data_IF_609973467942
#
_entry.id   IF_609973467942
#
_cell.length_a   1.000
_cell.length_b   1.000
_cell.length_c   1.000
_cell.angle_alpha   90.00
_cell.angle_beta   90.00
_cell.angle_gamma   90.00
#
_symmetry.space_group_name_H-M   'P 1'
#
loop_
_entity.id
_entity.type
_entity.pdbx_description
1 polymer ?
#
# COMPACT_ATOMS: atom_id res chain seq x y z
N UNK A 1 -16.40 13.34 -13.32
CA UNK A 1 -17.04 14.02 -12.26
C UNK A 1 -16.89 13.47 -11.33
N UNK A 2 -16.37 13.57 -10.24
CA UNK A 2 -16.33 12.92 -8.58
C UNK A 2 -16.73 13.94 -7.79
N UNK A 3 -18.30 13.76 -7.96
CA UNK A 3 -19.06 14.83 -7.28
C UNK A 3 -19.13 13.76 -5.54
N UNK A 4 -19.08 14.95 -4.55
CA UNK A 4 -19.32 13.98 -3.37
C UNK A 4 -20.74 13.94 -3.36
N UNK A 5 -20.93 12.06 -2.90
CA UNK A 5 -22.11 11.27 -3.07
C UNK A 5 -23.44 11.36 -1.93
N UNK A 6 -23.33 12.80 -1.66
CA UNK A 6 -24.29 13.53 -1.61
C UNK A 6 -26.02 13.71 -2.63
N UNK A 7 -25.54 12.79 -3.75
CA UNK A 7 -26.01 13.06 -4.97
C UNK A 7 -27.81 12.66 -4.05
N UNK A 8 -28.75 13.07 -4.37
CA UNK A 8 -29.82 12.98 -3.94
C UNK A 8 -30.29 11.47 -4.69
N UNK A 9 -30.91 9.76 -3.96
CA UNK A 9 -31.02 8.84 -4.55
C UNK A 9 -30.02 7.41 -3.97
N UNK A 10 -28.90 7.49 -2.88
CA UNK A 10 -27.79 6.55 -2.59
C UNK A 10 -27.99 6.69 -0.99
N UNK A 11 -27.83 5.80 -0.49
CA UNK A 11 -27.98 5.69 1.13
C UNK A 11 -26.52 6.51 1.58
N UNK A 12 -26.76 7.35 2.81
CA UNK A 12 -25.54 7.98 2.89
C UNK A 12 -24.04 6.95 3.60
N UNK A 13 -24.51 5.84 3.43
CA UNK A 13 -23.13 4.64 3.59
C UNK A 13 -22.95 4.06 2.40
N UNK A 14 -23.41 4.37 1.58
CA UNK A 14 -23.11 4.04 0.14
C UNK A 14 -21.71 4.25 -0.01
N UNK A 15 -21.05 3.05 -0.71
CA UNK A 15 -19.34 3.28 -0.97
C UNK A 15 -19.10 3.33 -2.50
N UNK A 16 -18.58 3.71 -3.73
CA UNK A 16 -18.68 3.26 -4.99
C UNK A 16 -17.83 2.38 -5.08
N UNK A 17 -18.17 1.41 -5.72
CA UNK A 17 -16.57 0.46 -6.29
C UNK A 17 -16.26 1.31 -7.42
N UNK A 18 -14.81 1.35 -7.15
CA UNK A 18 -14.01 1.84 -8.10
C UNK A 18 -13.25 1.09 -8.97
N UNK A 19 -12.77 1.32 -10.35
CA UNK A 19 -12.14 0.53 -10.99
C UNK A 19 -11.37 1.62 -12.32
N UNK A 20 -10.35 1.01 -12.92
CA UNK A 20 -9.58 1.60 -14.48
C UNK A 20 -9.83 0.68 -15.11
N UNK A 21 -10.21 -0.94 -14.93
CA UNK A 21 -9.93 -2.00 -15.93
C UNK A 21 -10.86 -3.00 -14.87
N UNK A 22 -11.31 -3.79 -15.76
CA UNK A 22 -11.71 -5.50 -15.08
C UNK A 22 -11.93 -6.51 -16.03
N UNK A 23 -12.96 -7.49 -15.94
CA UNK A 23 -12.63 -8.64 -17.19
C UNK A 23 -13.56 -7.98 -18.11
N UNK A 24 -13.88 -7.46 -18.49
CA UNK A 24 -15.45 -6.79 -19.24
C UNK A 24 -14.66 -5.79 -20.60
N UNK A 25 -13.91 -4.81 -19.68
CA UNK A 25 -13.30 -3.82 -20.04
C UNK A 25 -11.65 -3.87 -20.80
N UNK A 26 -11.10 -2.95 -21.71
CA UNK A 26 -10.26 -2.79 -22.13
C UNK A 26 -9.05 -2.63 -21.30
N UNK A 27 -7.67 -2.79 -21.41
CA UNK A 27 -6.87 -2.35 -20.75
C UNK A 27 -6.61 -1.27 -20.87
N UNK A 28 -6.57 -0.47 -19.66
CA UNK A 28 -6.30 0.99 -19.35
C UNK A 28 -4.81 1.59 -19.94
N UNK A 29 -4.02 1.12 -19.57
CA UNK A 29 -2.62 1.21 -19.90
C UNK A 29 -2.67 1.30 -21.19
N UNK A 30 -3.25 0.21 -22.21
CA UNK A 30 -3.04 0.27 -23.77
C UNK A 30 -3.82 1.52 -24.60
N UNK A 31 -5.16 1.70 -23.67
CA UNK A 31 -5.87 3.16 -24.26
C UNK A 31 -5.21 4.34 -24.16
N UNK A 32 -4.64 4.48 -22.73
CA UNK A 32 -4.12 5.61 -22.32
C UNK A 32 -2.53 6.03 -22.40
N UNK A 33 -1.95 4.99 -21.84
CA UNK A 33 -0.23 4.67 -21.43
C UNK A 33 -0.29 4.90 -20.93
N UNK A 34 1.15 4.79 -20.01
CA UNK A 34 1.62 4.55 -18.85
C UNK A 34 1.70 5.79 -17.48
N UNK A 35 1.58 7.10 -18.10
CA UNK A 35 1.81 8.06 -17.22
C UNK A 35 0.36 8.08 -16.73
N UNK A 36 -0.52 8.35 -17.56
CA UNK A 36 -2.09 8.20 -17.60
C UNK A 36 -2.36 7.20 -16.60
N UNK A 37 -1.89 6.08 -16.74
CA UNK A 37 -2.43 4.97 -15.85
C UNK A 37 -1.50 5.23 -14.18
N UNK A 38 -0.90 5.52 -14.20
CA UNK A 38 -0.15 5.82 -12.93
C UNK A 38 -0.88 7.51 -11.97
N UNK A 39 -1.62 8.52 -12.95
CA UNK A 39 -2.12 9.32 -12.44
C UNK A 39 -3.64 8.72 -11.73
N UNK A 40 -3.91 7.64 -12.95
CA UNK A 40 -5.58 7.49 -12.53
C UNK A 40 -5.39 6.61 -11.57
N UNK A 41 -4.44 5.34 -11.34
CA UNK A 41 -4.25 5.05 -9.95
C UNK A 41 -4.03 5.62 -8.99
N UNK A 42 -2.97 6.90 -9.02
CA UNK A 42 -3.37 7.77 -7.76
C UNK A 42 -4.61 8.16 -7.67
N UNK A 43 -5.42 8.78 -8.31
CA UNK A 43 -7.06 9.08 -8.28
C UNK A 43 -7.64 8.00 -7.31
N UNK A 44 -7.53 6.95 -8.45
CA UNK A 44 -8.46 5.39 -7.73
C UNK A 44 -7.76 5.29 -6.28
N UNK A 45 -6.79 5.35 -5.82
CA UNK A 45 -6.55 4.72 -4.04
C UNK A 45 -6.49 6.14 -3.24
N UNK A 46 -6.78 7.46 -3.96
CA UNK A 46 -7.14 8.59 -2.89
C UNK A 46 -8.57 9.12 -3.04
N UNK A 47 -9.28 8.54 -4.28
CA UNK A 47 -10.41 9.53 -3.93
C UNK A 47 -11.65 8.50 -3.10
N UNK A 48 -12.95 8.81 -2.55
CA UNK A 48 -14.14 7.93 -1.70
C UNK A 48 -14.20 6.70 -2.65
N UNK A 49 -14.71 5.73 -1.96
CA UNK A 49 -15.03 4.43 -2.20
C UNK A 49 -14.28 3.09 -2.18
N UNK A 50 -14.29 2.31 -2.67
CA UNK A 50 -13.82 0.80 -2.59
C UNK A 50 -12.86 0.62 -4.05
N UNK A 51 -11.63 0.85 -3.72
CA UNK A 51 -10.73 0.72 -4.85
C UNK A 51 -10.34 -0.83 -5.41
N UNK A 52 -10.70 -1.49 -6.53
CA UNK A 52 -10.33 -2.51 -7.47
C UNK A 52 -8.90 -2.38 -8.38
N UNK A 53 -8.12 -3.16 -7.93
CA UNK A 53 -6.90 -3.16 -9.05
C UNK A 53 -6.94 -5.06 -9.94
N UNK A 54 -7.58 -4.90 -11.25
CA UNK A 54 -7.58 -6.27 -11.48
C UNK A 54 -6.05 -6.70 -11.93
N UNK A 55 -6.30 -7.84 -12.08
CA UNK A 55 -5.12 -8.77 -12.45
C UNK A 55 -4.50 -8.32 -13.85
N UNK A 56 -3.13 -8.22 -13.44
CA UNK A 56 -2.14 -7.52 -14.46
C UNK A 56 -1.67 -5.84 -14.67
N UNK A 57 -2.81 -5.04 -14.13
CA UNK A 57 -2.76 -3.62 -14.24
C UNK A 57 -1.51 -3.28 -13.11
N UNK A 58 -1.50 -3.86 -12.33
CA UNK A 58 -0.36 -3.96 -11.20
C UNK A 58 1.36 -3.81 -12.26
N UNK A 59 1.36 -4.71 -13.08
CA UNK A 59 2.52 -5.09 -14.04
C UNK A 59 2.55 -4.39 -15.59
N UNK A 60 1.43 -3.75 -15.83
CA UNK A 60 1.13 -3.18 -16.72
C UNK A 60 1.25 -3.66 -18.16
N UNK A 61 -0.14 -4.87 -17.75
CA UNK A 61 -0.78 -5.92 -18.74
C UNK A 61 -1.12 -4.82 -19.86
N UNK A 62 -1.04 -5.61 -21.23
CA UNK A 62 -1.73 -4.96 -22.37
C UNK A 62 -2.46 -5.86 -23.15
N UNK A 63 -2.50 -7.49 -22.78
CA UNK A 63 -3.53 -8.38 -23.82
C UNK A 63 -4.99 -7.93 -23.04
N UNK A 64 -5.59 -8.40 -24.03
CA UNK A 64 -7.24 -8.73 -23.58
C UNK A 64 -7.02 -10.58 -23.62
N UNK A 65 -7.91 -10.83 -22.88
CA UNK A 65 -8.35 -11.91 -22.44
C UNK A 65 -7.36 -13.01 -22.40
N UNK A 66 -5.96 -12.57 -22.29
CA UNK A 66 -4.85 -13.49 -22.31
C UNK A 66 -3.87 -14.14 -21.18
N UNK A 67 -3.10 -14.46 -21.65
CA UNK A 67 -1.82 -15.05 -20.30
C UNK A 67 -1.42 -13.38 -19.40
N UNK A 68 -1.40 -13.47 -18.62
CA UNK A 68 -0.87 -12.24 -17.49
C UNK A 68 0.56 -12.58 -17.76
N UNK A 69 1.23 -11.45 -18.34
CA UNK A 69 3.23 -11.52 -18.22
C UNK A 69 3.40 -10.97 -16.75
N UNK A 70 3.64 -11.29 -16.22
CA UNK A 70 4.09 -10.62 -14.09
C UNK A 70 5.47 -10.12 -14.61
N UNK A 71 6.01 -10.03 -15.44
CA UNK A 71 7.45 -9.18 -15.57
C UNK A 71 6.89 -7.55 -16.01
N UNK A 72 7.22 -7.23 -13.89
CA UNK A 72 6.52 -5.67 -13.81
C UNK A 72 8.09 -4.42 -15.01
N UNK A 73 7.65 -4.40 -16.13
CA UNK A 73 8.67 -3.77 -17.02
C UNK A 73 8.56 -2.54 -16.87
N UNK A 74 7.65 -1.92 -16.06
CA UNK A 74 7.50 -0.69 -15.53
C UNK A 74 7.36 -0.04 -13.84
N UNK A 75 7.52 -0.74 -13.38
CA UNK A 75 7.98 -0.62 -11.83
C UNK A 75 6.51 -0.14 -10.93
N UNK A 76 5.62 -0.83 -12.01
CA UNK A 76 4.03 -0.18 -11.29
C UNK A 76 3.72 -1.28 -9.81
N UNK A 77 4.25 -2.53 -9.68
CA UNK A 77 3.82 -2.92 -8.38
C UNK A 77 4.31 -2.14 -7.41
N UNK A 78 5.37 -2.13 -7.19
CA UNK A 78 6.30 -0.90 -6.25
C UNK A 78 5.37 0.65 -5.88
N UNK A 79 4.21 0.65 -7.51
CA UNK A 79 4.25 2.38 -7.29
C UNK A 79 2.80 2.13 -6.59
N UNK A 80 1.85 0.74 -7.05
CA UNK A 80 0.89 0.93 -6.67
C UNK A 80 0.98 0.36 -4.87
N UNK A 81 1.55 -1.02 -4.50
CA UNK A 81 1.98 -1.17 -3.54
C UNK A 81 2.16 0.49 -2.57
N UNK A 82 3.18 1.45 -2.70
CA UNK A 82 3.44 2.61 -2.28
C UNK A 82 1.69 3.61 -1.99
N UNK A 83 1.34 3.67 -2.94
CA UNK A 83 -0.49 3.84 -3.13
C UNK A 83 -1.45 3.19 -2.08
N UNK A 84 -1.15 1.74 -2.26
CA UNK A 84 -2.13 1.38 -1.20
C UNK A 84 -1.56 1.43 0.21
N UNK A 85 -0.75 1.50 0.62
CA UNK A 85 -0.07 1.86 1.58
C UNK A 85 -0.12 3.04 2.48
N UNK A 86 -0.01 4.31 1.02
CA UNK A 86 -0.95 5.52 1.53
C UNK A 86 -2.43 5.22 1.99
N UNK A 87 -3.40 4.86 1.06
CA UNK A 87 -4.15 4.86 1.55
C UNK A 87 -4.81 4.04 2.81
N UNK A 88 -3.74 2.62 3.15
CA UNK A 88 -4.41 1.94 4.91
C UNK A 88 -3.42 3.10 5.62
N UNK A 89 -2.84 4.02 5.63
CA UNK A 89 -1.89 4.41 6.58
C UNK A 89 -2.95 6.05 7.15
N UNK A 90 -3.93 6.02 6.11
CA UNK A 90 -4.29 7.51 6.15
C UNK A 90 -5.81 7.22 6.36
N UNK A 91 -6.57 7.87 7.38
CA UNK A 91 -7.75 7.36 8.03
C UNK A 91 -8.67 7.98 7.07
N UNK A 92 -8.56 9.63 6.63
CA UNK A 92 -8.33 10.26 5.74
C UNK A 92 -9.07 9.75 3.85
N UNK A 93 -8.42 8.65 3.61
CA UNK A 93 -8.39 8.33 2.49
C UNK A 93 -9.80 7.08 2.06
N UNK A 94 -9.68 6.32 4.03
CA UNK A 94 -10.64 5.44 4.19
C UNK A 94 -11.97 5.70 3.77
N UNK A 95 -12.34 6.30 5.28
CA UNK A 95 -13.04 7.39 5.26
C UNK A 95 -13.71 8.76 5.48
N UNK A 96 -12.49 9.36 5.45
CA UNK A 96 -12.44 11.03 5.43
C UNK A 96 -13.56 11.60 4.16
N UNK A 97 -14.27 12.39 4.72
CA UNK A 97 -14.71 13.61 3.54
C UNK A 97 -14.08 13.76 2.49
N UNK A 98 -14.67 14.28 1.53
CA UNK A 98 -14.34 14.80 0.55
C UNK A 98 -14.52 16.23 -0.20
N UNK A 99 -13.98 16.95 -0.31
CA UNK A 99 -14.03 18.28 -0.43
C UNK A 99 -13.17 18.93 -1.88
N UNK A 100 -13.92 19.03 -2.88
CA UNK A 100 -13.33 19.70 -3.99
C UNK A 100 -12.62 21.04 -3.78
N UNK A 101 -11.16 21.13 -4.48
CA UNK A 101 -10.37 22.50 -4.09
C UNK A 101 -10.54 23.00 -5.34
N UNK A 102 -10.94 24.68 -5.04
CA UNK A 102 -10.96 25.40 -6.63
C UNK A 102 -9.79 25.30 -7.19
N UNK A 103 -9.77 25.12 -8.23
CA UNK A 103 -8.03 25.48 -9.58
C UNK A 103 -8.31 26.24 -10.33
N UNK A 104 -6.91 27.27 -10.77
CA UNK A 104 -6.73 28.43 -12.03
C UNK A 104 -7.07 27.71 -13.26
N UNK A 105 -7.00 26.43 -13.60
CA UNK A 105 -7.46 25.32 -14.77
C UNK A 105 -8.41 24.10 -14.33
N UNK A 106 -9.26 24.29 -14.13
CA UNK A 106 -10.36 23.49 -13.42
C UNK A 106 -11.17 22.52 -14.95
N UNK A 107 -10.40 22.76 -16.23
CA UNK A 107 -10.79 21.56 -17.05
C UNK A 107 -9.49 20.51 -17.37
N UNK A 108 -8.46 20.83 -17.17
CA UNK A 108 -7.44 19.67 -17.39
C UNK A 108 -6.90 19.22 -15.73
N UNK A 109 -7.28 19.87 -14.70
CA UNK A 109 -6.05 19.97 -13.11
C UNK A 109 -7.59 19.36 -12.01
N UNK A 110 -7.73 18.67 -11.66
CA UNK A 110 -8.64 18.50 -10.46
C UNK A 110 -7.33 18.66 -9.16
N UNK A 111 -8.20 19.03 -7.75
CA UNK A 111 -7.78 19.04 -6.93
C UNK A 111 -9.02 18.89 -5.73
N UNK A 112 -8.76 18.42 -4.76
CA UNK A 112 -9.32 17.71 -3.72
C UNK A 112 -8.69 17.47 -2.07
N UNK A 113 -9.42 18.04 -1.02
CA UNK A 113 -9.15 17.67 -0.09
C UNK A 113 -9.76 16.55 0.69
N UNK A 114 -8.68 15.21 1.32
CA UNK A 114 -9.93 14.32 2.00
C UNK A 114 -9.45 14.77 3.50
N UNK A 115 -10.27 14.66 4.36
CA UNK A 115 -10.32 14.74 6.13
C UNK A 115 -10.96 13.69 6.93
N UNK A 116 -10.36 13.56 7.82
CA UNK A 116 -10.74 12.57 9.02
C UNK A 116 -9.85 12.91 10.52
N UNK A 117 -10.92 13.76 11.16
CA UNK A 117 -10.30 14.14 12.16
C UNK A 117 -8.63 15.17 12.28
N UNK A 118 -7.54 14.64 13.08
CA UNK A 118 -6.62 15.09 12.29
C UNK A 118 -5.96 15.18 11.36
N UNK A 119 -6.24 14.15 9.90
CA UNK A 119 -5.52 13.42 9.10
C UNK A 119 -5.77 14.34 7.82
N UNK A 120 -5.46 14.80 7.11
CA UNK A 120 -5.39 15.88 6.25
C UNK A 120 -4.76 15.79 4.92
N UNK A 121 -5.26 15.99 3.75
CA UNK A 121 -4.74 15.28 2.45
C UNK A 121 -4.75 15.76 1.34
N UNK A 122 -4.21 16.39 0.53
CA UNK A 122 -4.72 17.04 -0.67
C UNK A 122 -3.96 16.62 -1.80
N UNK A 123 -4.68 15.97 -2.88
CA UNK A 123 -4.82 15.05 -4.00
C UNK A 123 -4.54 16.21 -4.86
N UNK A 124 -3.68 16.44 -5.58
CA UNK A 124 -3.63 17.46 -7.06
C UNK A 124 -3.25 16.84 -8.33
N UNK A 125 -3.97 17.21 -9.45
CA UNK A 125 -3.67 16.00 -10.41
C UNK A 125 -3.94 16.72 -11.74
N UNK A 126 -3.00 16.70 -12.42
CA UNK A 126 -3.22 17.09 -13.69
C UNK A 126 -3.57 16.00 -14.91
N UNK A 127 -4.66 15.94 -15.55
CA UNK A 127 -4.85 15.01 -16.68
C UNK A 127 -5.08 15.07 -17.91
N UNK A 128 -4.27 16.39 -17.96
CA UNK A 128 -3.46 16.83 -19.53
C UNK A 128 -2.43 16.22 -19.54
N UNK A 129 -1.76 16.29 -20.60
CA UNK A 129 -0.53 15.56 -21.62
C UNK A 129 0.20 16.90 -21.14
N UNK A 130 0.15 18.02 -21.49
CA UNK A 130 1.05 19.19 -21.09
C UNK A 130 1.07 19.63 -19.78
N UNK A 131 2.45 20.41 -19.50
CA UNK A 131 2.38 20.56 -18.16
C UNK A 131 1.51 21.76 -17.81
N UNK A 132 1.16 22.06 -16.20
CA UNK A 132 0.39 23.08 -16.08
C UNK A 132 1.02 23.65 -14.81
N UNK A 133 1.07 24.68 -14.92
CA UNK A 133 1.12 25.82 -13.90
C UNK A 133 0.11 26.42 -12.79
N UNK A 134 -0.06 25.65 -11.97
CA UNK A 134 -2.07 26.48 -10.85
C UNK A 134 -1.88 26.60 -9.85
N UNK A 135 -2.81 27.89 -9.73
CA UNK A 135 -3.18 27.74 -8.24
C UNK A 135 -3.99 27.02 -7.88
N UNK A 136 -4.26 26.62 -6.21
CA UNK A 136 -5.13 25.86 -5.92
C UNK A 136 -5.49 27.29 -4.72
N UNK A 137 -6.89 26.81 -4.19
CA UNK A 137 -7.31 27.47 -2.98
C UNK A 137 -7.15 26.82 -2.02
N UNK A 138 -6.47 26.47 -1.28
CA UNK A 138 -5.93 25.63 -0.19
C UNK A 138 -6.85 26.25 1.01
N UNK A 139 -7.27 25.57 2.04
CA UNK A 139 -8.84 25.97 3.43
C UNK A 139 -7.38 26.49 4.00
N UNK A 140 -7.78 27.83 4.54
CA UNK A 140 -7.21 28.40 5.60
C UNK A 140 -6.95 27.92 6.67
N UNK A 141 -7.77 26.94 6.94
CA UNK A 141 -7.85 26.01 8.52
C UNK A 141 -6.87 24.73 8.28
N UNK A 142 -5.88 24.77 7.13
CA UNK A 142 -5.17 24.07 6.82
C UNK A 142 -3.47 24.82 7.64
N UNK A 143 -3.41 25.94 7.48
CA UNK A 143 -2.60 26.91 7.75
C UNK A 143 -2.24 26.96 9.20
N UNK A 144 -1.41 27.15 9.49
CA UNK A 144 -1.02 27.81 11.23
C UNK A 144 -1.78 28.93 11.13
N UNK A 145 -2.31 29.72 12.89
CA UNK A 145 -2.65 30.89 13.05
C UNK A 145 -1.55 31.69 12.94
N UNK A 146 -0.53 31.65 13.47
CA UNK A 146 1.04 32.63 13.32
C UNK A 146 0.98 32.34 11.91
N UNK A 147 0.83 33.46 11.22
CA UNK A 147 1.66 33.72 10.01
C UNK A 147 2.49 33.97 9.66
N UNK A 148 3.82 33.67 10.57
CA UNK A 148 5.35 34.30 10.53
C UNK A 148 5.56 32.53 10.75
N UNK A 149 4.97 31.53 10.98
CA UNK A 149 5.53 30.03 11.39
C UNK A 149 6.01 29.57 10.02
N UNK A 150 6.34 28.90 9.59
CA UNK A 150 6.80 27.95 8.59
C UNK A 150 6.13 26.50 9.10
N UNK A 151 5.48 26.07 7.92
CA UNK A 151 5.02 24.68 7.76
C UNK A 151 4.85 23.76 6.67
N UNK A 152 4.96 22.95 6.21
CA UNK A 152 5.66 22.22 5.33
C UNK A 152 4.02 20.99 4.34
N UNK A 153 4.13 21.68 3.18
CA UNK A 153 3.17 20.47 2.62
C UNK A 153 4.02 19.25 1.79
N UNK A 154 4.19 17.87 2.21
CA UNK A 154 4.85 17.25 1.63
C UNK A 154 4.02 16.15 0.70
N UNK A 155 4.96 15.89 -0.31
CA UNK A 155 4.32 15.31 -1.25
C UNK A 155 5.10 13.71 -0.88
N UNK A 156 3.99 13.00 -0.25
CA UNK A 156 4.51 11.42 -0.06
C UNK A 156 4.66 11.02 -1.90
N UNK A 157 3.99 11.04 -2.22
CA UNK A 157 3.97 10.11 -3.73
C UNK A 157 5.27 10.54 -4.54
N UNK A 158 5.69 11.68 -4.40
CA UNK A 158 6.90 11.94 -5.04
C UNK A 158 8.24 12.00 -4.57
N UNK A 159 7.82 12.33 -3.07
CA UNK A 159 8.95 12.60 -1.76
C UNK A 159 9.40 13.50 -2.02
N UNK A 160 8.85 14.88 -2.68
CA UNK A 160 9.08 16.37 -2.73
C UNK A 160 8.75 16.93 -1.28
N UNK A 161 8.82 17.84 -0.74
CA UNK A 161 8.60 18.72 0.27
C UNK A 161 8.61 20.51 -0.13
N UNK A 162 7.67 20.71 0.64
CA UNK A 162 7.39 22.50 0.05
C UNK A 162 7.07 23.19 1.20
N UNK A 163 8.47 23.89 1.36
CA UNK A 163 8.19 25.33 3.02
C UNK A 163 7.32 26.28 2.62
N UNK A 164 6.39 26.26 3.49
CA UNK A 164 5.64 27.75 3.37
C UNK A 164 5.27 28.74 4.65
N UNK A 165 5.31 29.83 4.74
CA UNK A 165 4.39 30.82 5.28
C UNK A 165 3.01 30.77 4.51
N UNK A 166 2.21 31.27 5.33
CA UNK A 166 0.84 31.23 5.28
C UNK A 166 0.45 32.52 3.72
N UNK A 167 1.08 33.63 3.82
CA UNK A 167 1.06 34.20 2.23
C UNK A 167 1.84 33.84 0.70
N UNK A 168 2.51 33.04 1.00
CA UNK A 168 3.79 32.17 0.32
C UNK A 168 2.52 30.98 -0.52
N UNK A 169 2.01 30.05 0.25
CA UNK A 169 1.38 29.14 -0.02
C UNK A 169 0.28 29.85 -1.06
N UNK A 170 -0.89 30.97 -0.06
CA UNK A 170 -1.61 31.92 -1.24
C UNK A 170 -1.46 32.37 -2.69
N UNK A 171 -0.18 32.62 -3.02
CA UNK A 171 0.81 33.13 -4.27
C UNK A 171 1.35 31.84 -4.71
N UNK A 172 1.37 30.69 -4.51
CA UNK A 172 2.28 29.91 -4.58
C UNK A 172 0.91 29.10 -6.15
N UNK A 173 2.25 29.07 -7.00
CA UNK A 173 1.68 27.93 -8.27
C UNK A 173 2.07 26.69 -8.44
N UNK A 174 1.41 25.57 -8.50
CA UNK A 174 1.78 24.44 -8.64
C UNK A 174 2.49 23.78 -9.89
N UNK A 175 3.64 23.25 -10.08
CA UNK A 175 4.04 23.16 -11.16
C UNK A 175 3.81 21.66 -11.50
N UNK A 176 3.57 21.23 -12.67
CA UNK A 176 2.53 19.84 -12.42
C UNK A 176 3.10 19.64 -14.01
N UNK A 177 4.00 18.04 -14.34
CA UNK A 177 4.12 17.79 -15.02
C UNK A 177 2.87 17.34 -15.88
N UNK A 178 2.74 16.66 -17.21
CA UNK A 178 1.32 16.14 -18.07
C UNK A 178 1.62 14.80 -16.90
N UNK A 179 0.21 14.16 -16.95
CA UNK A 179 -0.06 13.04 -16.05
C UNK A 179 0.22 12.99 -15.09
N UNK A 180 0.74 13.85 -14.43
CA UNK A 180 1.31 14.15 -12.29
C UNK A 180 0.33 13.96 -11.76
N UNK A 181 0.23 13.50 -10.72
CA UNK A 181 -0.42 12.95 -9.69
C UNK A 181 0.68 13.56 -8.30
N UNK A 182 0.03 14.33 -7.37
CA UNK A 182 0.66 14.82 -5.82
C UNK A 182 -0.12 14.08 -5.28
N UNK A 183 0.05 13.90 -3.96
CA UNK A 183 -0.20 13.66 -2.53
C UNK A 183 0.42 14.14 -1.56
N UNK A 184 -0.47 15.21 -1.02
CA UNK A 184 0.26 16.68 -0.09
C UNK A 184 0.06 16.16 1.41
N UNK A 185 0.80 16.22 2.53
CA UNK A 185 0.13 16.06 3.59
C UNK A 185 0.96 17.28 4.64
N UNK A 186 -0.04 18.10 5.42
CA UNK A 186 0.77 18.93 6.15
C UNK A 186 1.19 18.20 7.34
N UNK A 187 2.35 19.36 7.40
CA UNK A 187 3.37 19.12 8.79
C UNK A 187 4.08 20.40 9.20
N UNK A 188 4.72 19.84 10.44
CA UNK A 188 5.32 21.04 11.30
C UNK A 188 7.08 21.04 10.86
N UNK A 189 7.38 19.67 10.23
CA UNK A 189 8.56 19.41 9.91
C UNK A 189 8.86 19.39 8.19
N UNK A 190 9.74 19.09 7.51
CA UNK A 190 9.99 18.72 6.34
C UNK A 190 9.99 17.33 6.42
N UNK A 191 9.64 15.93 5.20
CA UNK A 191 10.23 15.12 5.46
C UNK A 191 11.80 14.38 4.92
N UNK A 192 11.91 14.24 5.94
CA UNK A 192 13.52 14.13 6.23
C UNK A 192 13.89 12.63 4.79
N UNK A 193 14.66 13.23 4.17
CA UNK A 193 15.02 12.70 3.00
C UNK A 193 15.69 11.09 3.86
N UNK A 194 14.50 10.18 3.73
CA UNK A 194 15.11 8.71 3.20
C UNK A 194 15.35 8.53 2.31
N UNK A 195 16.84 8.05 2.22
CA UNK A 195 17.75 7.68 1.10
C UNK A 195 16.89 6.96 -0.01
N UNK A 196 16.74 7.30 -1.08
CA UNK A 196 15.80 6.10 -2.09
C UNK A 196 16.15 4.49 -2.54
N UNK A 197 16.55 4.15 -1.01
CA UNK A 197 16.44 2.73 -1.17
C UNK A 197 14.74 2.29 -0.82
N UNK A 198 14.38 2.00 -2.08
CA UNK A 198 13.20 1.07 -2.46
C UNK A 198 12.07 1.27 -1.08
N UNK A 199 11.00 2.10 -1.56
CA UNK A 199 10.02 2.36 -0.82
C UNK A 199 9.40 0.46 -0.64
N UNK A 200 10.22 -0.14 0.70
CA UNK A 200 9.58 -1.53 1.52
C UNK A 200 8.74 -1.39 2.27
N UNK A 201 7.60 -1.79 2.19
CA UNK A 201 6.31 -1.35 3.01
C UNK A 201 6.77 -2.00 3.85
N UNK A 202 7.03 -1.53 4.95
CA UNK A 202 7.34 -2.86 6.46
C UNK A 202 6.73 -3.12 6.44
N UNK A 203 7.60 -4.83 6.64
CA UNK A 203 7.56 -6.45 6.11
C UNK A 203 6.15 -6.36 7.38
N UNK A 204 5.60 -7.45 7.42
CA UNK A 204 4.58 -7.35 8.28
C UNK A 204 4.89 -8.98 8.68
N UNK A 205 4.52 -9.26 10.23
CA UNK A 205 4.55 -10.66 10.73
C UNK A 205 3.97 -11.55 9.62
N UNK A 206 4.03 -12.31 9.25
CA UNK A 206 3.00 -13.62 8.12
C UNK A 206 3.95 -14.92 9.11
N UNK A 207 3.33 -16.14 8.83
CA UNK A 207 3.59 -17.19 8.46
C UNK A 207 2.94 -17.84 7.32
N UNK A 208 3.52 -18.20 6.33
CA UNK A 208 3.29 -18.55 5.00
C UNK A 208 3.12 -20.57 4.89
N UNK A 209 2.42 -21.01 4.24
CA UNK A 209 1.64 -22.53 3.46
C UNK A 209 3.07 -23.25 3.43
N UNK A 210 3.79 -24.44 4.15
CA UNK A 210 4.77 -24.84 3.96
C UNK A 210 4.32 -25.70 2.62
N UNK A 211 5.95 -25.57 1.76
CA UNK A 211 5.43 -26.46 0.55
C UNK A 211 7.11 -27.23 0.02
N UNK A 212 7.05 -28.56 -0.41
CA UNK A 212 5.58 -28.99 -0.47
C UNK A 212 4.35 -29.34 0.79
N UNK A 213 3.19 -29.54 0.96
CA UNK A 213 2.37 -29.94 1.36
C UNK A 213 0.92 -30.86 0.86
N UNK A 214 0.66 -31.98 1.11
CA UNK A 214 1.90 -32.85 2.13
C UNK A 214 2.91 -33.47 1.48
N UNK A 215 3.96 -33.47 2.27
CA UNK A 215 5.27 -33.56 2.42
C UNK A 215 6.06 -34.83 2.42
N UNK A 216 7.15 -35.15 1.42
CA UNK A 216 7.79 -36.86 2.03
C UNK A 216 9.31 -36.38 1.48
N UNK A 217 10.20 -36.30 2.16
CA UNK A 217 10.46 -36.35 4.22
C UNK A 217 10.77 -35.13 4.32
N UNK A 218 10.67 -33.83 3.65
CA UNK A 218 11.25 -32.40 3.60
C UNK A 218 10.36 -31.81 3.14
N UNK A 219 9.75 -30.81 3.64
CA UNK A 219 8.87 -29.43 3.37
C UNK A 219 9.42 -28.13 4.06
N UNK A 220 9.74 -27.32 3.24
CA UNK A 220 9.84 -25.58 3.41
C UNK A 220 8.97 -24.69 4.24
N UNK A 221 9.43 -24.29 5.36
CA UNK A 221 8.37 -23.23 6.02
C UNK A 221 8.88 -21.72 5.66
N UNK A 222 7.89 -21.16 5.21
CA UNK A 222 8.36 -19.50 4.68
C UNK A 222 7.67 -18.60 5.66
N UNK A 223 8.32 -17.57 6.00
CA UNK A 223 7.51 -16.55 7.18
C UNK A 223 8.68 -14.99 7.48
N UNK A 224 7.52 -14.60 7.55
CA UNK A 224 8.08 -12.67 7.77
C UNK A 224 8.04 -12.56 8.81
N UNK A 225 9.12 -11.39 9.33
CA UNK A 225 9.31 -11.00 10.47
C UNK A 225 9.26 -9.47 10.21
N UNK A 226 8.42 -8.70 11.09
CA UNK A 226 8.15 -7.57 10.63
C UNK A 226 8.73 -6.22 11.30
N UNK A 227 8.36 -4.84 11.28
CA UNK A 227 8.64 -3.93 12.08
C UNK A 227 9.93 -3.30 11.87
N UNK A 228 10.79 -2.67 12.69
CA UNK A 228 11.58 -1.78 12.55
C UNK A 228 13.07 -2.41 13.57
N UNK A 229 12.68 -3.49 14.29
CA UNK A 229 13.90 -3.88 15.14
C UNK A 229 13.69 -5.22 15.46
N UNK A 230 14.89 -5.76 15.55
CA UNK A 230 14.72 -7.19 15.94
C UNK A 230 13.83 -7.67 17.28
N UNK A 231 13.73 -9.11 16.90
CA UNK A 231 12.14 -9.01 18.01
C UNK A 231 12.80 -10.97 18.28
N UNK A 232 12.09 -11.46 19.53
CA UNK A 232 12.56 -12.96 19.35
C UNK A 232 11.35 -13.85 18.84
N UNK A 233 11.62 -14.83 18.04
CA UNK A 233 11.30 -15.93 16.91
C UNK A 233 11.76 -16.96 17.33
N UNK A 234 10.09 -17.86 17.61
CA UNK A 234 10.45 -19.08 17.91
C UNK A 234 9.08 -19.60 17.00
N UNK A 235 10.07 -20.20 16.50
CA UNK A 235 9.21 -21.48 15.22
C UNK A 235 9.02 -22.60 15.59
N UNK A 236 8.40 -23.34 16.11
CA UNK A 236 8.35 -24.93 16.63
C UNK A 236 6.88 -26.17 16.04
N UNK A 237 7.44 -26.83 15.82
CA UNK A 237 6.61 -27.80 15.46
C UNK A 237 5.78 -28.96 16.48
N UNK A 238 4.46 -29.18 16.34
CA UNK A 238 3.32 -29.56 17.16
C UNK A 238 2.79 -30.71 16.48
N UNK A 239 2.03 -31.80 17.78
CA UNK A 239 1.36 -32.79 17.23
C UNK A 239 0.27 -32.68 17.54
N UNK A 240 -1.25 -33.30 17.38
CA UNK A 240 -2.08 -32.91 17.30
C UNK A 240 -2.80 -33.18 18.58
N UNK A 241 -2.04 -33.25 19.21
CA UNK A 241 -2.24 -33.27 21.01
C UNK A 241 -1.27 -32.39 21.75
N UNK A 242 -0.68 -31.23 21.20
CA UNK A 242 -0.07 -29.74 21.31
C UNK A 242 1.20 -29.91 22.00
N UNK A 243 1.81 -31.59 21.98
CA UNK A 243 2.55 -31.65 21.91
C UNK A 243 4.01 -31.22 21.09
N UNK A 244 5.00 -30.68 21.80
CA UNK A 244 6.45 -30.23 20.88
C UNK A 244 6.90 -31.05 20.10
N UNK A 245 7.70 -31.12 18.89
CA UNK A 245 7.90 -32.38 17.98
C UNK A 245 9.25 -32.17 17.84
N UNK A 246 9.61 -30.32 17.65
CA UNK A 246 10.75 -30.01 16.91
C UNK A 246 10.78 -28.48 16.83
N UNK A 247 11.98 -28.01 17.85
CA UNK A 247 12.05 -26.96 17.64
C UNK A 247 12.79 -26.42 16.31
N UNK A 248 12.07 -25.57 15.11
CA UNK A 248 12.80 -25.31 13.97
C UNK A 248 13.86 -24.02 14.15
N UNK A 249 13.20 -23.57 14.94
CA UNK A 249 13.93 -21.81 15.65
C UNK A 249 13.69 -21.17 16.65
N UNK A 250 14.92 -20.64 17.53
CA UNK A 250 14.62 -20.23 18.72
C UNK A 250 15.49 -18.46 18.74
N UNK A 251 15.76 -17.56 18.07
CA UNK A 251 16.27 -16.59 17.94
C UNK A 251 16.07 -15.37 18.13
N UNK A 252 16.60 -14.31 18.06
CA UNK A 252 16.16 -12.99 17.95
C UNK A 252 16.71 -12.78 16.39
N UNK A 253 15.66 -12.15 15.53
CA UNK A 253 15.84 -12.23 13.88
C UNK A 253 15.02 -10.36 13.62
N UNK A 254 16.15 -9.61 12.80
CA UNK A 254 15.83 -8.70 12.13
C UNK A 254 14.81 -8.58 11.34
N UNK A 255 13.59 -7.32 11.05
CA UNK A 255 12.72 -7.64 10.16
C UNK A 255 13.35 -8.49 8.30
N UNK A 256 12.65 -9.09 8.13
CA UNK A 256 13.51 -9.73 7.09
C UNK A 256 12.06 -11.15 6.23
N UNK A 257 12.15 -11.88 5.26
CA UNK A 257 11.90 -12.96 5.07
C UNK A 257 12.84 -13.77 5.20
N UNK A 258 12.31 -15.14 5.89
CA UNK A 258 13.04 -16.13 6.48
C UNK A 258 11.97 -17.51 5.76
N UNK A 259 13.50 -18.43 5.34
CA UNK A 259 12.68 -19.78 5.26
C UNK A 259 13.68 -21.18 6.19
N UNK A 260 13.18 -21.92 6.38
CA UNK A 260 13.42 -22.97 7.40
C UNK A 260 13.11 -24.55 7.00
N UNK A 261 14.21 -25.41 7.12
CA UNK A 261 13.54 -26.87 6.21
C UNK A 261 13.57 -28.02 7.53
N UNK A 262 12.54 -28.52 7.48
CA UNK A 262 12.02 -29.36 8.14
C UNK A 262 11.72 -30.83 7.42
N UNK A 263 12.48 -31.73 7.37
CA UNK A 263 12.78 -33.11 7.15
C UNK A 263 11.93 -34.37 8.56
N UNK A 264 10.85 -33.90 8.93
CA UNK A 264 9.95 -34.89 9.22
C UNK A 264 10.64 -35.66 10.66
N UNK A 265 11.44 -35.28 10.90
CA UNK A 265 13.03 -35.34 12.23
C UNK A 265 12.08 -34.70 13.63
N UNK A 266 11.61 -35.82 14.53
CA UNK A 266 11.68 -35.13 16.19
C UNK A 266 13.35 -34.24 16.63
N UNK A 267 12.83 -33.87 17.98
CA UNK A 267 14.14 -33.16 18.56
C UNK A 267 15.14 -34.37 18.57
N UNK A 268 14.99 -35.54 19.19
CA UNK A 268 16.12 -36.31 19.37
C UNK A 268 16.26 -36.73 17.78
N UNK A 269 16.25 -36.76 16.82
CA UNK A 269 16.39 -37.15 15.51
C UNK A 269 15.52 -37.99 14.71
N UNK A 270 14.87 -38.91 15.89
CA UNK A 270 13.95 -39.63 15.32
C UNK A 270 13.32 -39.26 14.36
N UNK A 271 12.50 -40.51 12.82
CA UNK A 271 11.40 -40.30 11.95
C UNK A 271 10.28 -39.43 12.62
N UNK A 272 9.56 -38.83 12.40
CA UNK A 272 8.26 -38.67 13.16
C UNK A 272 6.66 -39.37 12.24
N UNK A 273 5.74 -39.78 12.70
CA UNK A 273 5.12 -40.69 12.34
C UNK A 273 4.27 -39.90 10.94
N UNK A 274 4.05 -40.67 10.15
CA UNK A 274 3.09 -39.75 9.36
C UNK A 274 1.41 -39.62 9.84
N UNK A 275 1.23 -37.82 9.36
CA UNK A 275 0.14 -37.66 9.63
C UNK A 275 0.41 -36.32 9.95
N UNK A 276 -0.91 -35.45 10.44
CA UNK A 276 -1.19 -34.39 10.69
C UNK A 276 -0.29 -33.43 11.71
N UNK A 277 0.62 -32.49 11.39
CA UNK A 277 1.34 -31.83 12.36
C UNK A 277 0.37 -30.35 12.80
N UNK A 278 1.05 -29.22 13.41
CA UNK A 278 0.76 -27.67 13.53
C UNK A 278 2.21 -26.88 13.76
N UNK A 279 2.65 -26.58 12.85
CA UNK A 279 3.95 -25.19 13.18
C UNK A 279 3.40 -23.85 13.78
N UNK A 280 4.00 -23.47 15.18
CA UNK A 280 3.94 -21.89 15.23
C UNK A 280 4.96 -21.33 15.54
N UNK A 281 4.38 -19.88 14.72
CA UNK A 281 5.41 -18.43 14.49
C UNK A 281 4.96 -18.26 15.75
N UNK A 282 6.09 -17.68 16.94
CA UNK A 282 5.94 -16.92 18.14
C UNK A 282 7.00 -15.54 17.44
N UNK A 283 6.40 -14.26 17.30
CA UNK A 283 7.21 -13.08 16.89
C UNK A 283 6.88 -11.96 17.70
N UNK A 284 7.47 -11.25 18.97
CA UNK A 284 6.69 -10.76 20.48
C UNK A 284 5.49 -10.55 19.97
N UNK A 285 4.66 -10.38 19.84
CA UNK A 285 3.61 -10.22 20.21
C UNK A 285 2.58 -11.05 19.22
N UNK A 286 3.12 -11.67 18.06
CA UNK A 286 2.28 -12.02 17.18
C UNK A 286 2.46 -13.20 16.90
N UNK A 287 1.43 -14.43 17.48
CA UNK A 287 1.32 -15.80 17.36
C UNK A 287 0.04 -15.79 15.99
N UNK A 288 0.85 -16.74 14.72
CA UNK A 288 0.10 -18.14 13.55
C UNK A 288 0.29 -18.95 13.94
N UNK A 289 -0.39 -20.10 13.63
CA UNK A 289 -0.33 -21.59 13.62
C UNK A 289 -0.71 -21.96 12.11
N UNK A 290 -0.13 -22.64 11.47
CA UNK A 290 -0.67 -23.38 10.59
C UNK A 290 -0.23 -25.08 10.27
N UNK A 291 -1.27 -25.51 9.93
CA UNK A 291 -1.51 -27.40 9.92
C UNK A 291 -0.48 -27.43 8.52
N UNK A 292 -0.18 -29.05 8.77
CA UNK A 292 1.11 -29.86 7.50
C UNK A 292 0.32 -30.82 7.71
N UNK A 293 0.97 -31.70 6.29
CA UNK A 293 0.71 -32.93 6.40
C UNK A 293 1.94 -33.99 6.30
N UNK A 294 2.33 -34.63 7.09
CA UNK A 294 3.51 -35.75 6.35
C UNK A 294 3.33 -37.29 5.79
N UNK A 295 3.43 -37.39 5.03
CA UNK A 295 3.18 -38.41 4.51
C UNK A 295 5.03 -39.14 4.10
N UNK A 296 4.84 -40.33 4.76
CA UNK A 296 6.14 -41.33 4.66
C UNK A 296 5.62 -42.54 4.02
#
# INVERSE_FOLDING_TARGET
>A
MVQSYLKPGFPQYARPFRFLENHDEQRFIKTFGLEAAKLSAGFLLTSPGVPLIYAGQEVGETSYRGIIHWNDRYGLRPFYEKLIHIRRENPALQQGSFQRLPVSDSLTVYAYLREQGKNRMISLLNFSAAAKNVSVAVPEDLMPADTAKVFYLNDILNHETFGFRRRELLAYKWPLSGYQARILIRSDSALSAVSENSFQPPLRFRLEQNYPNPFNPETKIFYRIGGNKPVKVDLIVFNVLGQKVKTLVTAPQTPGKYSVVWKGRTQTGNPAPSGIYFYKLKAGNFVQVKKLLLLR
#
